data_IF_899523582314
#
_entry.id   IF_899523582314
#
_cell.length_a   1.000
_cell.length_b   1.000
_cell.length_c   1.000
_cell.angle_alpha   90.00
_cell.angle_beta   90.00
_cell.angle_gamma   90.00
#
_symmetry.space_group_name_H-M   'P 1'
#
loop_
_entity.id
_entity.type
_entity.pdbx_description
1 polymer ?
#
# COMPACT_ATOMS: atom_id res chain seq x y z
N UNK A 1 -6.97 -8.92 11.08
CA UNK A 1 -8.12 -7.73 12.13
C UNK A 1 -7.82 -6.15 10.87
N UNK A 2 -9.03 -5.97 10.19
CA UNK A 2 -8.86 -5.01 9.63
C UNK A 2 -8.51 -3.80 10.76
N UNK A 3 -7.77 -2.48 10.51
CA UNK A 3 -8.15 -1.56 11.43
C UNK A 3 -8.96 -0.54 11.44
N UNK A 4 -9.65 -0.14 12.16
CA UNK A 4 -10.67 0.34 12.54
C UNK A 4 -9.93 2.18 11.77
N UNK A 5 -9.24 2.29 11.33
CA UNK A 5 -8.77 3.67 10.33
C UNK A 5 -9.31 4.20 9.36
N UNK A 6 -9.74 5.31 9.55
CA UNK A 6 -10.77 5.49 7.97
C UNK A 6 -9.60 6.39 7.06
N UNK A 7 -8.58 5.52 6.40
CA UNK A 7 -7.69 6.45 5.88
C UNK A 7 -8.02 6.52 4.63
N UNK A 8 -8.18 7.78 3.76
CA UNK A 8 -8.32 8.12 2.68
C UNK A 8 -7.25 8.47 1.78
N UNK A 9 -7.00 7.53 0.73
CA UNK A 9 -5.83 7.97 0.09
C UNK A 9 -5.74 8.93 -1.09
N UNK A 10 -4.44 9.63 -1.05
CA UNK A 10 -4.53 11.17 -1.57
C UNK A 10 -3.50 10.77 -3.05
N UNK A 11 -2.30 10.24 -3.25
CA UNK A 11 -1.84 9.79 -4.52
C UNK A 11 -0.54 8.79 -3.54
N UNK A 12 0.13 8.34 -4.68
CA UNK A 12 1.29 7.86 -4.75
C UNK A 12 2.27 8.70 -4.84
N UNK A 13 3.50 8.62 -3.66
CA UNK A 13 4.41 9.32 -3.32
C UNK A 13 5.29 8.83 -4.36
N UNK A 14 5.98 7.14 -4.15
CA UNK A 14 6.98 6.71 -4.28
C UNK A 14 6.77 4.90 -5.07
N UNK A 15 6.95 4.93 -6.16
CA UNK A 15 6.35 3.23 -6.72
C UNK A 15 8.21 3.11 -7.06
N UNK A 16 7.99 1.38 -6.22
CA UNK A 16 8.91 0.65 -7.13
C UNK A 16 9.04 -0.90 -7.24
N UNK A 17 8.87 -1.01 -8.53
CA UNK A 17 8.05 -2.70 -8.91
C UNK A 17 9.59 -3.50 -8.98
N UNK A 18 9.40 -4.76 -8.80
CA UNK A 18 10.31 -5.69 -8.49
C UNK A 18 9.66 -6.89 -9.11
N UNK A 19 10.28 -8.16 -10.13
CA UNK A 19 9.28 -9.09 -10.13
C UNK A 19 10.43 -10.38 -9.82
N UNK A 20 9.26 -11.10 -8.54
CA UNK A 20 9.43 -12.42 -7.94
C UNK A 20 8.70 -13.63 -8.20
N UNK A 21 8.41 -14.08 -8.79
CA UNK A 21 7.50 -15.45 -9.32
C UNK A 21 5.99 -14.61 -9.16
N UNK A 22 5.62 -13.16 -9.75
CA UNK A 22 4.63 -12.15 -9.46
C UNK A 22 5.21 -10.79 -9.65
N UNK A 23 4.62 -10.07 -9.29
CA UNK A 23 4.77 -8.54 -8.66
C UNK A 23 4.67 -7.86 -7.48
N UNK A 24 6.30 -7.38 -7.01
CA UNK A 24 6.33 -6.93 -5.71
C UNK A 24 6.10 -5.44 -5.86
N UNK A 25 4.92 -4.42 -5.40
CA UNK A 25 4.76 -3.08 -5.72
C UNK A 25 5.40 -3.04 -4.27
N UNK A 26 6.71 -1.72 -4.25
CA UNK A 26 6.73 -1.66 -2.63
C UNK A 26 6.54 0.03 -2.86
N UNK A 27 5.23 1.04 -2.34
CA UNK A 27 4.55 2.24 -2.64
C UNK A 27 4.99 2.76 -1.43
N UNK A 28 4.84 3.79 -1.35
CA UNK A 28 4.90 5.24 -0.45
C UNK A 28 3.82 6.29 -1.05
N UNK A 29 2.90 5.71 -0.30
CA UNK A 29 1.87 6.45 -0.71
C UNK A 29 1.31 7.40 0.76
N UNK A 30 0.58 8.77 0.12
CA UNK A 30 -0.08 9.84 1.09
C UNK A 30 -1.60 9.06 1.10
N UNK A 31 -1.75 9.49 2.46
CA UNK A 31 -3.13 9.19 3.20
C UNK A 31 -3.33 9.85 4.24
N UNK A 32 -4.31 10.16 4.20
CA UNK A 32 -5.11 11.50 5.46
C UNK A 32 -6.24 10.26 6.19
N UNK A 33 -6.30 10.39 7.42
CA UNK A 33 -7.06 10.31 8.56
C UNK A 33 -8.42 10.25 8.85
N UNK A 34 -9.65 10.04 8.24
CA UNK A 34 -10.75 10.82 8.60
C UNK A 34 -11.31 12.50 8.36
N UNK A 35 -10.27 12.98 8.05
CA UNK A 35 -10.50 14.57 7.80
C UNK A 35 -9.16 15.34 8.43
N UNK A 36 -8.13 14.60 9.37
CA UNK A 36 -6.94 14.82 9.48
C UNK A 36 -5.75 15.25 8.65
N UNK A 37 -4.56 15.45 9.20
CA UNK A 37 -3.07 15.76 8.27
C UNK A 37 -3.02 14.92 7.29
N UNK A 38 -2.67 14.78 6.33
CA UNK A 38 -1.84 13.43 5.46
C UNK A 38 -0.33 13.01 6.13
N UNK A 39 -0.67 11.99 6.14
CA UNK A 39 0.34 11.50 6.29
C UNK A 39 1.15 10.52 5.16
N UNK A 40 2.41 9.97 5.15
CA UNK A 40 2.77 8.80 4.15
C UNK A 40 2.97 7.62 5.06
N UNK A 41 3.23 6.74 4.08
CA UNK A 41 2.59 4.94 4.63
C UNK A 41 3.24 4.66 3.70
N UNK A 42 4.33 3.18 3.91
CA UNK A 42 4.87 2.41 2.73
C UNK A 42 3.59 1.01 3.02
N UNK A 43 3.33 0.68 1.53
CA UNK A 43 2.62 -0.18 1.79
C UNK A 43 3.31 -1.49 0.89
N UNK A 44 3.77 -2.57 0.91
CA UNK A 44 4.54 -3.57 0.14
C UNK A 44 2.99 -4.67 -0.25
N UNK A 45 2.56 -5.02 -1.87
CA UNK A 45 1.73 -5.33 -1.79
C UNK A 45 2.32 -6.87 -2.83
N UNK A 46 2.21 -7.61 -2.73
CA UNK A 46 2.15 -8.59 -3.91
C UNK A 46 1.19 -9.33 -4.76
N UNK A 47 1.05 -9.11 -5.66
CA UNK A 47 0.15 -9.19 -7.09
C UNK A 47 0.93 -10.53 -7.93
N UNK A 48 -0.01 -11.69 -8.08
CA UNK A 48 -0.15 -12.96 -8.60
C UNK A 48 -0.90 -13.03 -9.78
N UNK A 49 -1.00 -12.08 -10.78
CA UNK A 49 -1.84 -12.31 -11.82
C UNK A 49 -2.83 -13.70 -12.46
N UNK A 50 -1.72 -15.00 -12.40
CA UNK A 50 -2.08 -16.00 -13.12
C UNK A 50 -3.16 -16.92 -11.83
N UNK A 51 -2.84 -16.51 -10.33
CA UNK A 51 -3.59 -17.01 -9.33
C UNK A 51 -5.04 -16.09 -8.89
N UNK A 52 -5.11 -14.92 -9.37
CA UNK A 52 -5.78 -13.94 -9.15
C UNK A 52 -5.68 -13.44 -7.41
N UNK A 53 -4.02 -13.81 -7.23
CA UNK A 53 -3.82 -12.99 -5.73
C UNK A 53 -3.17 -11.89 -5.65
N UNK A 54 -4.07 -10.99 -4.75
CA UNK A 54 -3.29 -9.62 -4.51
C UNK A 54 -3.20 -9.87 -3.28
N UNK A 55 -2.21 -9.43 -2.68
CA UNK A 55 -2.29 -9.31 -0.60
C UNK A 55 -1.28 -7.93 -0.37
N UNK A 56 -2.05 -7.19 0.70
CA UNK A 56 -0.91 -6.43 1.42
C UNK A 56 -0.02 -7.45 2.39
N UNK A 57 1.10 -7.59 2.07
CA UNK A 57 2.30 -7.78 3.19
C UNK A 57 2.84 -7.10 4.26
N UNK A 58 2.78 -5.92 3.81
CA UNK A 58 3.25 -4.77 4.89
C UNK A 58 2.25 -3.39 4.61
N UNK A 59 1.99 -2.76 5.74
CA UNK A 59 1.26 -1.17 5.78
C UNK A 59 1.76 -0.80 7.02
N UNK A 60 2.98 0.33 6.86
CA UNK A 60 3.61 1.46 7.69
C UNK A 60 2.89 3.07 8.17
N UNK A 61 3.03 3.49 9.00
CA UNK A 61 3.43 4.68 8.58
C UNK A 61 4.93 5.20 8.57
N UNK A 62 5.00 6.13 7.79
CA UNK A 62 6.66 6.71 8.00
C UNK A 62 6.41 7.88 8.87
#
# INVERSE_FOLDING_TARGET
>A
MKSKANLVFVKNVEEKEQVVSGKKYNLTIAAKDGGGATKNYEAIVVERVWDHYRSLESFKAL
#
